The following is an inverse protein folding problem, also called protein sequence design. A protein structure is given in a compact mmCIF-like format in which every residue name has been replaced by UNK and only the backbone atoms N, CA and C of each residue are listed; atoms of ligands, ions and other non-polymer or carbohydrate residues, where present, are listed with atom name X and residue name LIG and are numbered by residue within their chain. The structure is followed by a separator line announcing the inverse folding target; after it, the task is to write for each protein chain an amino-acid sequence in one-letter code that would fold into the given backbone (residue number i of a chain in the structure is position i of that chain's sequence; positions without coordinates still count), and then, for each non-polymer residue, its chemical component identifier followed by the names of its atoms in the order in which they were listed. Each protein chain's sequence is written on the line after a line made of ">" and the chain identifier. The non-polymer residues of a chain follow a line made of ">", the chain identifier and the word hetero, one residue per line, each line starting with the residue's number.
data_IF_192682325477
#
_entry.id   IF_192682325477
#
_cell.length_a   1.000
_cell.length_b   1.000
_cell.length_c   1.000
_cell.angle_alpha   90.00
_cell.angle_beta   90.00
_cell.angle_gamma   90.00
#
_symmetry.space_group_name_H-M   'P 1'
#
loop_
_entity.id
_entity.type
_entity.pdbx_description
1 polymer ?
#
# COMPACT_ATOMS: atom_id res chain seq x y z
N UNK A 1 27.65 3.00 -7.37
CA UNK A 1 27.52 3.78 -6.05
C UNK A 1 26.33 4.34 -5.97
N UNK A 2 25.27 4.02 -5.50
CA UNK A 2 24.04 5.35 -5.99
C UNK A 2 24.48 5.75 -4.65
N UNK A 3 24.33 7.40 -4.64
CA UNK A 3 24.58 8.45 -3.69
C UNK A 3 22.56 8.58 -3.20
N UNK A 4 22.42 8.47 -1.85
CA UNK A 4 21.04 8.85 -1.99
C UNK A 4 21.11 10.18 -1.82
N UNK A 5 20.44 11.02 -2.60
CA UNK A 5 20.16 12.52 -3.40
C UNK A 5 19.43 12.82 -1.95
N UNK A 6 20.07 13.68 -0.63
CA UNK A 6 18.82 14.40 -0.03
C UNK A 6 17.21 14.47 -0.82
N UNK A 7 17.47 15.28 -2.25
CA UNK A 7 16.02 15.77 -2.60
C UNK A 7 15.35 14.56 -2.78
N UNK A 8 15.54 13.01 -2.81
CA UNK A 8 14.58 11.86 -3.50
C UNK A 8 13.96 11.84 -2.18
N UNK A 9 14.34 11.78 -1.14
CA UNK A 9 13.81 11.71 0.12
C UNK A 9 12.26 12.72 0.25
N UNK A 10 12.46 13.61 -0.50
CA UNK A 10 11.31 14.50 -0.33
C UNK A 10 10.33 14.38 -0.72
N UNK A 11 9.80 12.81 -1.36
CA UNK A 11 8.79 12.60 -1.45
C UNK A 11 8.51 11.57 -0.48
N UNK A 12 8.80 11.64 0.43
CA UNK A 12 8.08 10.17 1.67
C UNK A 12 7.74 10.83 2.44
N UNK A 13 7.80 12.30 2.27
CA UNK A 13 6.69 13.56 3.29
C UNK A 13 4.86 13.28 3.06
N UNK A 14 4.96 13.23 1.49
CA UNK A 14 3.70 13.31 0.80
C UNK A 14 3.51 11.74 0.62
N UNK A 15 4.27 11.13 0.76
CA UNK A 15 3.77 9.18 0.78
C UNK A 15 3.82 9.19 2.39
N UNK A 16 4.34 9.81 3.44
CA UNK A 16 3.36 9.06 4.27
C UNK A 16 2.28 9.80 4.81
N UNK A 17 2.01 10.86 4.56
CA UNK A 17 0.37 11.45 4.44
C UNK A 17 -0.36 10.75 3.55
N UNK A 18 -0.01 9.79 2.58
CA UNK A 18 -0.66 9.78 1.85
C UNK A 18 -0.92 7.81 2.59
N UNK A 19 0.06 7.64 2.95
CA UNK A 19 0.03 6.15 3.87
C UNK A 19 -1.24 6.45 5.09
N UNK A 20 -0.93 7.17 5.56
CA UNK A 20 -2.09 7.31 6.63
C UNK A 20 -3.41 7.72 6.31
N UNK A 21 -3.61 8.77 5.25
CA UNK A 21 -5.29 8.53 4.52
C UNK A 21 -5.37 7.37 4.18
N UNK A 22 -4.69 6.63 3.79
CA UNK A 22 -5.36 4.97 3.32
C UNK A 22 -5.57 4.10 4.96
N UNK A 23 -4.98 4.39 5.55
CA UNK A 23 -5.08 3.67 6.91
C UNK A 23 -6.53 4.10 7.52
N UNK A 24 -6.29 5.40 7.75
CA UNK A 24 -7.71 6.40 8.02
C UNK A 24 -8.49 5.78 7.49
N UNK A 25 -8.85 5.75 6.19
CA UNK A 25 -9.67 5.62 4.81
C UNK A 25 -10.71 4.12 5.02
N UNK A 26 -9.38 3.15 5.22
CA UNK A 26 -10.05 1.80 5.74
C UNK A 26 -10.40 1.37 6.80
N UNK A 27 -9.95 2.32 8.19
CA UNK A 27 -10.55 2.21 9.67
C UNK A 27 -11.85 2.51 9.42
N UNK A 28 -11.76 4.18 8.80
CA UNK A 28 -13.68 4.80 9.17
C UNK A 28 -14.19 4.09 7.66
N UNK A 29 -13.91 3.15 7.24
CA UNK A 29 -15.21 2.67 6.06
C UNK A 29 -15.97 2.15 6.52
N UNK A 30 -17.30 2.82 6.25
CA UNK A 30 -18.88 2.95 6.74
C UNK A 30 -19.67 1.62 7.31
N UNK A 31 -19.03 0.51 7.04
CA UNK A 31 -19.41 -0.68 7.20
C UNK A 31 -18.21 -1.30 8.58
N UNK A 32 -17.55 -1.12 9.01
CA UNK A 32 -16.63 -1.33 10.08
C UNK A 32 -15.50 -1.83 9.81
N UNK A 33 -14.78 -1.12 9.00
CA UNK A 33 -13.38 -1.11 8.37
C UNK A 33 -13.67 -2.46 7.29
N UNK A 34 -12.11 -2.36 6.27
CA UNK A 34 -12.17 -3.08 6.03
C UNK A 34 -10.38 -4.23 6.04
N UNK A 35 -10.45 -3.95 7.88
CA UNK A 35 -9.18 -5.15 8.32
C UNK A 35 -9.62 -6.15 9.12
N UNK A 36 -10.44 -6.35 8.69
CA UNK A 36 -10.78 -7.78 9.01
C UNK A 36 -12.18 -8.32 8.59
N UNK A 37 -12.84 -9.30 8.55
CA UNK A 37 -14.14 -10.23 8.43
C UNK A 37 -14.31 -10.47 7.26
N UNK A 38 -15.54 -10.19 6.50
CA UNK A 38 -16.12 -10.54 5.37
C UNK A 38 -15.65 -9.57 4.50
N UNK A 39 -15.42 -8.32 4.97
CA UNK A 39 -15.07 -6.92 4.25
C UNK A 39 -13.58 -7.29 3.31
N UNK A 40 -12.70 -7.91 4.53
CA UNK A 40 -11.43 -8.32 4.47
C UNK A 40 -11.38 -8.83 3.33
N UNK A 41 -12.54 -10.23 3.65
CA UNK A 41 -11.93 -11.49 2.52
C UNK A 41 -12.24 -11.28 1.22
N UNK A 42 -13.74 -10.23 1.01
CA UNK A 42 -14.19 -9.42 -0.68
C UNK A 42 -13.13 -8.92 -0.86
N UNK A 43 -12.10 -7.71 -0.29
CA UNK A 43 -10.65 -7.16 -0.48
C UNK A 43 -9.76 -8.25 -1.14
N UNK A 44 -9.84 -9.39 -0.69
CA UNK A 44 -8.54 -10.30 -0.73
C UNK A 44 -8.89 -11.06 -2.23
N UNK A 45 -10.21 -11.30 -2.51
CA UNK A 45 -10.93 -11.79 -3.22
C UNK A 45 -10.57 -10.80 -4.61
N UNK A 46 -10.84 -9.58 -4.43
CA UNK A 46 -10.86 -8.83 -5.90
C UNK A 46 -9.33 -8.20 -5.66
N UNK A 47 -8.52 -8.48 -5.03
CA UNK A 47 -7.07 -8.27 -5.19
C UNK A 47 -6.56 -9.28 -5.91
N UNK A 48 -7.14 -10.68 -6.09
CA UNK A 48 -6.05 -11.89 -6.16
C UNK A 48 -6.93 -12.02 -7.82
N UNK A 49 -8.49 -11.88 -7.86
CA UNK A 49 -8.70 -12.29 -8.80
C UNK A 49 -9.30 -11.31 -9.80
N UNK A 50 -8.87 -9.78 -9.77
CA UNK A 50 -9.62 -9.06 -10.37
C UNK A 50 -7.95 -8.20 -10.62
N UNK A 51 -7.79 -7.73 -9.40
CA UNK A 51 -6.78 -6.69 -9.33
C UNK A 51 -5.49 -7.39 -9.76
N UNK A 52 -4.33 -8.01 -9.56
CA UNK A 52 -3.41 -8.57 -10.23
C UNK A 52 -3.19 -9.33 -11.57
N UNK A 53 -4.66 -9.90 -12.17
CA UNK A 53 -4.87 -10.23 -13.26
C UNK A 53 -4.99 -9.13 -14.43
N UNK A 54 -5.57 -8.42 -14.06
CA UNK A 54 -5.95 -6.74 -14.54
C UNK A 54 -4.27 -6.11 -14.90
N UNK A 55 -3.22 -6.20 -13.82
CA UNK A 55 -2.40 -5.38 -13.84
C UNK A 55 -1.80 -6.55 -15.01
N UNK A 56 -1.04 -7.81 -14.54
CA UNK A 56 -0.61 -8.68 -15.59
C UNK A 56 -1.13 -8.61 -16.98
N UNK A 57 -2.35 -8.55 -17.41
CA UNK A 57 -2.89 -8.38 -18.72
C UNK A 57 -2.05 -7.26 -19.23
N UNK A 58 -2.48 -6.29 -18.75
CA UNK A 58 -1.40 -5.03 -19.48
C UNK A 58 -0.50 -5.10 -19.70
N UNK A 59 0.65 -5.85 -18.69
CA UNK A 59 1.71 -5.83 -18.50
C UNK A 59 2.41 -6.35 -19.96
N UNK A 60 1.79 -7.34 -19.94
CA UNK A 60 1.45 -8.69 -21.47
C UNK A 60 1.17 -7.87 -22.40
N UNK A 61 0.23 -7.10 -22.42
CA UNK A 61 0.20 -6.26 -23.72
C UNK A 61 0.55 -5.18 -23.84
N UNK A 62 2.13 -4.57 -23.11
CA UNK A 62 2.92 -3.49 -23.10
C UNK A 62 2.04 -2.05 -22.71
N UNK A 63 0.97 -2.23 -22.07
CA UNK A 63 0.33 -0.75 -21.79
C UNK A 63 0.33 -0.43 -20.57
N UNK A 64 0.88 0.65 -20.18
CA UNK A 64 0.94 1.07 -19.01
C UNK A 64 0.20 1.23 -17.78
N UNK A 65 0.43 0.59 -16.95
CA UNK A 65 -0.35 -0.22 -15.47
C UNK A 65 0.24 1.02 -14.28
N UNK A 66 1.65 1.61 -14.22
CA UNK A 66 2.02 2.70 -13.36
C UNK A 66 0.80 3.57 -12.91
N UNK A 67 0.38 4.16 -13.81
CA UNK A 67 -0.78 4.99 -13.92
C UNK A 67 -2.25 5.11 -13.28
N UNK A 68 -2.16 3.42 -12.72
CA UNK A 68 -3.93 2.94 -12.46
C UNK A 68 -3.38 2.88 -10.76
N UNK A 69 -4.63 3.51 -9.99
CA UNK A 69 -5.20 3.84 -9.00
C UNK A 69 -6.29 2.72 -8.59
N UNK A 70 -5.70 1.73 -7.71
CA UNK A 70 -6.25 0.94 -7.31
C UNK A 70 -7.52 1.64 -6.70
N UNK A 71 -8.74 0.62 -6.14
CA UNK A 71 -10.68 0.73 -5.51
C UNK A 71 -9.94 0.58 -3.68
N UNK A 72 -9.91 1.14 -2.03
CA UNK A 72 -9.94 1.39 -1.57
C UNK A 72 -9.44 0.06 -0.47
N UNK A 73 -10.05 -1.04 -1.07
CA UNK A 73 -9.76 -2.67 -0.19
C UNK A 73 -8.94 -3.05 -0.95
N UNK A 74 -8.73 -2.79 -2.51
CA UNK A 74 -7.35 -3.49 -3.04
C UNK A 74 -6.48 -3.05 -3.08
N UNK A 75 -6.01 -1.24 -2.65
CA UNK A 75 -5.23 -0.59 -2.17
C UNK A 75 -4.44 -0.96 -0.98
N UNK A 76 -5.70 -1.36 -0.13
CA UNK A 76 -4.89 -1.92 1.41
C UNK A 76 -4.19 -3.38 1.32
N UNK A 77 -4.58 -4.11 0.72
CA UNK A 77 -4.82 -5.25 0.24
C UNK A 77 -3.32 -4.97 -0.22
N UNK A 78 -2.97 -4.65 -1.41
CA UNK A 78 -1.67 -4.56 -2.42
C UNK A 78 -0.57 -4.14 -1.34
N UNK A 79 -0.72 -3.51 -0.28
CA UNK A 79 -0.24 -2.14 0.48
C UNK A 79 0.39 -3.21 1.48
N UNK A 80 -0.47 -3.89 1.99
CA UNK A 80 -0.59 -5.68 2.66
C UNK A 80 0.86 -6.51 2.53
N UNK A 81 0.19 -7.28 1.06
CA UNK A 81 0.62 -7.82 0.71
C UNK A 81 2.44 -7.53 0.31
N UNK A 82 2.95 -5.94 -0.28
CA UNK A 82 4.42 -5.32 -0.29
C UNK A 82 4.76 -5.61 0.94
N UNK A 83 4.37 -5.50 2.22
CA UNK A 83 4.97 -5.43 3.41
C UNK A 83 5.90 -6.42 3.46
N UNK A 84 5.60 -7.68 2.69
CA UNK A 84 6.47 -9.33 2.60
C UNK A 84 7.13 -9.16 1.31
N UNK A 85 7.78 -8.26 0.97
CA UNK A 85 8.81 -8.07 -0.15
C UNK A 85 8.98 -9.63 -1.14
N UNK A 86 9.81 -10.89 0.02
CA UNK A 86 10.01 -11.95 -0.93
C UNK A 86 8.50 -13.01 -1.10
N UNK A 87 7.68 -12.69 -0.19
CA UNK A 87 6.60 -13.25 -0.60
C UNK A 87 5.58 -12.46 -1.88
N UNK A 88 5.38 -11.43 -1.80
CA UNK A 88 5.06 -10.30 -2.96
C UNK A 88 5.68 -11.14 -4.14
N UNK A 89 6.96 -10.92 -4.58
CA UNK A 89 8.00 -11.63 -5.94
C UNK A 89 7.29 -12.90 -5.97
N UNK A 90 7.34 -13.43 -5.06
CA UNK A 90 7.14 -15.31 -5.36
C UNK A 90 5.30 -15.33 -5.90
N UNK A 91 4.65 -14.84 -4.96
CA UNK A 91 3.09 -14.71 -5.30
C UNK A 91 2.69 -13.69 -7.02
N UNK A 92 3.61 -13.11 -6.94
CA UNK A 92 3.61 -12.31 -8.33
C UNK A 92 3.97 -13.04 -9.80
N UNK A 93 5.15 -14.66 -9.15
CA UNK A 93 5.66 -14.99 -10.18
C UNK A 93 4.67 -16.61 -10.34
N UNK A 94 3.87 -17.07 -9.30
CA UNK A 94 3.28 -17.81 -9.47
C UNK A 94 1.59 -17.30 -9.93
N UNK A 95 1.23 -16.30 -9.36
CA UNK A 95 -0.30 -15.97 -9.49
C UNK A 95 -0.57 -15.25 -11.10
N UNK A 96 0.17 -14.11 -10.72
CA UNK A 96 0.05 -12.74 -11.37
C UNK A 96 0.48 -12.71 -13.02
N UNK A 97 2.06 -13.42 -13.40
CA UNK A 97 2.82 -13.10 -14.51
C UNK A 97 3.55 -14.56 -14.72
N UNK A 98 2.98 -15.73 -15.64
CA UNK A 98 3.32 -16.56 -15.88
C UNK A 98 4.86 -16.20 -16.70
N UNK A 99 5.58 -15.14 -16.89
CA UNK A 99 6.61 -14.56 -17.30
C UNK A 99 7.45 -14.34 -16.03
N UNK A 100 6.94 -14.31 -14.56
CA UNK A 100 7.73 -14.24 -13.48
C UNK A 100 8.49 -12.96 -13.26
N UNK A 101 7.55 -11.74 -13.56
CA UNK A 101 7.90 -10.51 -13.10
C UNK A 101 7.23 -9.98 -11.52
N UNK A 102 7.77 -9.06 -11.32
CA UNK A 102 7.60 -8.53 -10.11
C UNK A 102 6.79 -6.86 -10.54
N UNK A 103 5.46 -7.00 -10.39
CA UNK A 103 4.33 -5.78 -10.72
C UNK A 103 4.79 -4.99 -9.75
N UNK A 104 5.73 -4.12 -10.44
CA UNK A 104 6.36 -3.14 -9.71
C UNK A 104 5.81 -1.54 -9.03
N UNK A 105 5.86 -1.21 -8.43
CA UNK A 105 4.56 -0.30 -7.89
C UNK A 105 5.40 1.39 -7.28
N UNK A 106 5.04 2.26 -8.45
CA UNK A 106 5.65 3.49 -8.07
C UNK A 106 5.17 4.27 -6.89
N UNK A 107 6.26 4.92 -6.41
CA UNK A 107 5.81 6.20 -5.03
C UNK A 107 4.42 6.48 -5.27
N UNK A 108 4.18 6.74 -6.29
CA UNK A 108 2.78 7.81 -6.16
C UNK A 108 1.55 7.06 -6.48
N UNK A 109 1.61 5.51 -6.49
CA UNK A 109 0.59 4.55 -6.28
C UNK A 109 0.72 3.50 -5.48
N UNK A 110 1.91 4.14 -4.39
CA UNK A 110 2.12 3.37 -3.61
C UNK A 110 1.17 3.25 -2.38
N UNK A 111 0.40 4.39 -2.06
CA UNK A 111 -0.47 4.55 -1.21
C UNK A 111 -1.68 4.95 -1.69
N UNK A 112 -1.61 5.33 -2.83
CA UNK A 112 -2.77 5.73 -3.90
C UNK A 112 -3.79 5.20 -3.79
N UNK A 113 -5.28 5.49 -3.93
CA UNK A 113 -6.74 4.71 -3.88
C UNK A 113 -8.07 5.86 -4.24
N UNK A 114 -8.46 5.53 -5.00
CA UNK A 114 -9.98 5.71 -5.40
C UNK A 114 -11.36 5.42 -5.11
N UNK A 115 -12.19 5.97 -5.73
CA UNK A 115 -13.42 5.62 -6.06
C UNK A 115 -14.06 5.34 -7.06
N UNK A 116 -12.68 5.86 -8.22
CA UNK A 116 -13.14 5.31 -9.90
C UNK A 116 -13.94 6.75 -10.67
N UNK A 117 -14.31 7.67 -9.73
CA UNK A 117 -15.04 8.86 -9.88
C UNK A 117 -14.20 10.29 -10.45
N UNK A 118 -13.25 10.41 -10.02
CA UNK A 118 -12.07 11.34 -10.11
C UNK A 118 -11.18 11.35 -11.08
N UNK A 119 -10.20 12.22 -11.72
CA UNK A 119 -9.70 12.11 -12.63
C UNK A 119 -8.17 11.22 -12.60
N UNK A 120 -7.68 10.95 -11.44
CA UNK A 120 -6.89 9.91 -11.08
C UNK A 120 -7.56 8.46 -11.42
N UNK A 121 -8.53 8.16 -10.57
CA UNK A 121 -9.51 6.95 -10.88
C UNK A 121 -9.54 6.75 -12.37
N UNK A 122 -10.01 7.63 -13.34
CA UNK A 122 -10.78 7.56 -14.52
C UNK A 122 -10.17 6.26 -15.05
N UNK A 123 -9.10 6.06 -15.54
CA UNK A 123 -8.04 5.28 -16.48
C UNK A 123 -8.86 3.88 -15.64
N UNK A 124 -8.31 3.67 -14.37
CA UNK A 124 -8.52 2.45 -13.58
C UNK A 124 -9.99 1.91 -13.82
N UNK A 125 -11.01 2.55 -13.34
CA UNK A 125 -12.53 2.39 -13.68
C UNK A 125 -12.57 2.18 -14.97
N UNK A 126 -11.94 2.72 -16.05
CA UNK A 126 -12.45 2.09 -17.39
C UNK A 126 -11.67 0.58 -17.94
N UNK A 127 -10.52 0.69 -17.15
CA UNK A 127 -9.52 -0.74 -17.47
C UNK A 127 -10.65 -1.67 -16.17
N UNK A 128 -10.88 -1.78 -15.37
CA UNK A 128 -11.54 -2.25 -14.44
C UNK A 128 -12.81 -2.74 -15.10
N UNK A 129 -13.78 -1.57 -15.61
CA UNK A 129 -14.76 -2.44 -16.46
C UNK A 129 -14.87 -3.42 -17.29
N UNK A 130 -13.61 -2.52 -18.13
CA UNK A 130 -13.69 -3.03 -19.83
C UNK A 130 -13.32 -4.81 -19.38
N UNK A 131 -12.20 -5.24 -17.98
CA UNK A 131 -12.00 -6.43 -17.69
C UNK A 131 -12.92 -7.50 -16.77
N UNK A 132 -13.91 -6.46 -15.94
CA UNK A 132 -14.71 -7.15 -14.98
C UNK A 132 -15.94 -6.49 -15.28
N UNK A 133 -17.30 -6.29 -16.05
CA UNK A 133 -17.76 -5.76 -15.87
C UNK A 133 -18.98 -5.28 -15.04
N UNK A 134 -18.71 -7.03 -14.74
CA UNK A 134 -20.10 -7.57 -13.26
C UNK A 134 -19.48 -6.72 -12.06
N UNK A 135 -18.45 -6.50 -12.29
CA UNK A 135 -17.79 -6.23 -10.77
C UNK A 135 -17.56 -4.80 -10.66
N UNK A 136 -18.15 -3.78 -9.32
CA UNK A 136 -18.33 -2.68 -9.41
C UNK A 136 -16.50 -2.19 -8.87
N UNK A 137 -16.29 -1.55 -8.77
CA UNK A 137 -15.10 -0.79 -8.42
C UNK A 137 -14.96 -0.11 -7.19
N UNK A 138 -15.65 0.59 -6.58
CA UNK A 138 -15.70 0.77 -5.32
C UNK A 138 -16.44 -0.73 -4.83
N UNK A 139 -15.51 -0.59 -2.66
CA UNK A 139 -15.62 -2.33 -2.34
C UNK A 139 -17.54 -2.25 -2.44
N UNK A 140 -17.32 -3.87 -2.53
CA UNK A 140 -19.49 -4.33 -2.42
C UNK A 140 -19.72 -4.62 -1.30
N UNK A 141 -20.60 -4.88 -1.08
CA UNK A 141 -20.95 -5.74 0.40
C UNK A 141 -20.72 -7.16 -0.29
N UNK A 142 -19.66 -8.41 0.80
CA UNK A 142 -19.53 -9.25 1.04
C UNK A 142 -20.63 -10.54 0.96
N UNK A 143 -20.46 -11.11 -0.04
CA UNK A 143 -21.53 -12.04 -1.10
C UNK A 143 -21.48 -13.22 -0.76
N UNK A 144 -22.08 -14.08 -1.66
CA UNK A 144 -22.08 -15.86 -1.49
C UNK A 144 -20.60 -16.03 -2.38
N UNK A 145 -19.76 -15.37 -3.34
CA UNK A 145 -18.88 -15.65 -3.67
C UNK A 145 -17.27 -15.31 -2.53
N UNK A 146 -18.10 -14.15 -1.84
CA UNK A 146 -16.81 -13.87 -0.40
C UNK A 146 -17.01 -15.33 0.32
N UNK A 147 -17.73 -15.88 0.71
CA UNK A 147 -18.31 -17.42 1.07
C UNK A 147 -17.37 -18.52 0.64
N UNK A 148 -17.31 -18.59 -0.72
CA UNK A 148 -16.70 -19.64 -1.23
C UNK A 148 -15.07 -19.28 -1.01
N UNK A 149 -14.72 -17.98 -1.40
CA UNK A 149 -13.51 -18.06 -1.58
C UNK A 149 -12.35 -18.32 -0.46
N UNK A 150 -11.21 -18.55 -1.34
CA UNK A 150 -9.74 -19.29 -0.33
C UNK A 150 -8.83 -18.58 -1.11
N UNK A 151 -8.31 -17.84 -0.51
CA UNK A 151 -6.92 -17.11 -0.85
C UNK A 151 -5.77 -18.07 -1.33
N UNK A 152 -5.23 -17.48 -2.18
CA UNK A 152 -3.94 -18.37 -2.68
C UNK A 152 -2.92 -18.16 -2.64
N UNK A 153 -2.84 -16.74 -2.00
CA UNK A 153 -1.37 -16.39 -1.52
C UNK A 153 -0.76 -16.70 -0.66
N UNK A 154 0.68 -16.67 -0.42
CA UNK A 154 1.45 -17.27 0.50
C UNK A 154 1.50 -17.13 1.58
N UNK A 155 1.10 -15.14 0.88
CA UNK A 155 0.75 -14.40 2.87
C UNK A 155 0.02 -14.34 3.16
N UNK A 156 0.38 -14.44 4.73
CA UNK A 156 -1.10 -14.35 5.49
C UNK A 156 -1.39 -12.90 5.65
N UNK A 157 -2.15 -12.31 4.77
CA UNK A 157 -2.48 -11.14 4.91
C UNK A 157 -3.68 -10.47 5.73
N UNK A 158 -4.72 -11.80 5.99
CA UNK A 158 -5.65 -12.07 7.16
C UNK A 158 -4.64 -11.73 8.78
N UNK A 159 -3.09 -12.12 8.54
CA UNK A 159 -2.79 -11.49 10.47
C UNK A 159 -2.27 -10.31 10.20
N UNK A 160 -1.51 -9.69 9.03
CA UNK A 160 -1.40 -8.10 8.68
C UNK A 160 -2.49 -7.81 8.96
N UNK A 161 -3.43 -7.73 8.29
CA UNK A 161 -4.52 -6.98 8.59
C UNK A 161 -5.11 -6.36 9.85
N UNK A 162 -5.49 -8.04 10.85
CA UNK A 162 -6.04 -7.19 11.93
C UNK A 162 -5.06 -6.29 12.76
N UNK A 163 -3.78 -6.49 12.68
CA UNK A 163 -2.97 -5.35 13.17
C UNK A 163 -2.70 -3.96 12.85
N UNK A 164 -3.21 -3.71 11.85
CA UNK A 164 -3.42 -2.20 11.64
C UNK A 164 -4.13 -1.26 12.17
N UNK A 165 -5.38 -1.69 12.82
CA UNK A 165 -6.08 -0.70 13.22
C UNK A 165 -5.43 -0.01 14.60
N UNK A 166 -5.15 -1.27 15.33
CA UNK A 166 -4.10 -1.03 16.36
C UNK A 166 -2.87 -0.36 16.31
N UNK A 167 -1.99 -0.51 15.07
CA UNK A 167 -0.98 0.67 14.67
C UNK A 167 -1.27 1.74 14.20
N UNK A 168 -2.72 1.78 13.17
CA UNK A 168 -2.97 3.34 12.93
C UNK A 168 -3.64 3.99 13.98
N UNK A 169 -4.34 3.48 15.58
CA UNK A 169 -4.57 4.61 16.60
C UNK A 169 -3.24 5.04 16.62
N UNK A 170 -2.04 4.33 17.20
CA UNK A 170 -0.72 4.99 17.80
C UNK A 170 -0.43 6.01 16.44
N UNK A 171 -0.91 5.48 15.45
CA UNK A 171 -0.01 6.82 14.40
C UNK A 171 -1.13 7.80 14.45
N UNK A 172 -2.62 7.75 14.56
CA UNK A 172 -3.56 9.37 13.87
C UNK A 172 -3.21 10.12 15.29
N UNK A 173 -2.94 10.38 15.72
CA UNK A 173 -1.74 11.70 16.53
C UNK A 173 -1.88 13.05 15.59
N UNK A 174 -2.59 14.17 15.65
CA UNK A 174 -2.02 15.33 15.04
C UNK A 174 -0.88 15.31 14.27
N UNK A 175 0.04 15.26 15.18
CA UNK A 175 1.63 15.33 14.69
C UNK A 175 2.07 14.84 13.86
N UNK A 176 1.31 13.63 13.32
CA UNK A 176 2.02 12.86 12.29
C UNK A 176 1.45 12.94 10.95
N UNK A 177 0.30 13.95 10.82
CA UNK A 177 0.25 14.71 9.24
C UNK A 177 0.39 15.78 8.80
N UNK A 178 1.12 16.42 10.57
CA UNK A 178 1.35 17.70 10.29
C UNK A 178 3.22 18.29 9.50
N UNK A 179 2.91 18.57 7.95
CA UNK A 179 3.96 18.82 7.09
C UNK A 179 5.22 19.62 7.94
N UNK A 180 5.35 20.29 8.79
CA UNK A 180 6.41 20.92 10.05
C UNK A 180 7.30 19.75 10.59
N UNK A 181 6.22 18.60 11.43
CA UNK A 181 6.79 17.59 11.74
C UNK A 181 7.19 16.62 11.34
N UNK A 182 7.02 16.09 10.07
CA UNK A 182 7.23 15.15 9.07
C UNK A 182 8.33 15.91 8.26
N UNK A 183 8.38 16.97 7.62
CA UNK A 183 9.92 17.46 7.22
C UNK A 183 11.02 17.45 8.26
N UNK A 184 10.52 17.91 9.46
CA UNK A 184 11.99 17.45 10.66
C UNK A 184 12.11 16.05 10.44
N UNK A 185 11.16 15.10 10.51
CA UNK A 185 11.37 13.25 10.65
C UNK A 185 12.52 12.96 9.64
N UNK A 186 12.04 13.89 8.50
CA UNK A 186 12.71 13.50 7.36
C UNK A 186 14.44 14.27 7.64
N UNK A 187 14.43 15.00 7.99
CA UNK A 187 15.88 15.50 8.35
C UNK A 187 16.93 14.81 9.51
N UNK A 188 16.09 14.13 10.36
CA UNK A 188 16.52 13.04 11.28
C UNK A 188 16.86 11.78 10.79
N UNK A 189 15.98 11.33 9.85
CA UNK A 189 15.84 10.15 9.15
C UNK A 189 17.89 10.33 8.03
N UNK A 190 17.28 11.17 7.47
CA UNK A 190 18.49 11.72 6.46
C UNK A 190 19.80 11.54 7.05
N UNK A 191 20.36 12.05 8.78
CA UNK A 191 21.21 12.17 9.15
C UNK A 191 21.65 10.71 10.10
N UNK A 192 20.22 10.09 10.38
CA UNK A 192 20.82 8.39 10.54
C UNK A 192 21.02 7.62 9.38
N UNK A 193 20.79 8.03 7.86
CA UNK A 193 21.66 6.66 7.02
C UNK A 193 22.77 7.36 6.35
N UNK A 194 23.37 8.46 7.11
CA UNK A 194 24.37 9.10 6.53
C UNK A 194 25.18 8.43 7.85
N UNK A 195 24.81 8.85 8.90
CA UNK A 195 25.55 7.76 10.11
C UNK A 195 25.96 6.50 9.77
N UNK A 196 24.70 5.81 9.68
CA UNK A 196 24.94 4.29 9.25
C UNK A 196 25.95 4.10 7.60
N UNK A 197 25.97 4.63 7.01
CA UNK A 197 26.76 4.53 5.45
C UNK A 197 28.60 4.49 5.99
N UNK A 198 28.40 6.05 6.55
CA UNK A 198 30.09 6.39 7.37
C UNK A 198 30.45 5.72 8.65
N UNK A 199 29.85 4.73 9.21
CA UNK A 199 30.08 4.04 10.14
C UNK A 199 30.50 4.74 11.60
N UNK A 200 30.02 6.00 11.38
CA UNK A 200 30.28 6.98 12.84
C UNK A 200 29.65 6.63 13.79
N UNK A 201 30.97 5.92 15.05
CA UNK A 201 30.14 5.68 15.87
C UNK A 201 29.89 6.83 16.65
N UNK A 202 28.55 6.82 17.13
CA UNK A 202 28.31 7.81 17.63
C UNK A 202 28.64 8.12 19.53
N UNK A 203 29.44 9.01 19.75
CA UNK A 203 30.52 9.47 21.17
C UNK A 203 29.87 9.79 21.96
N UNK A 204 27.99 10.44 21.64
CA UNK A 204 27.39 11.14 22.86
C UNK A 204 26.05 10.74 22.26
N UNK A 205 25.47 10.02 23.68
CA UNK A 205 23.56 9.36 23.02
C UNK A 205 23.10 10.42 22.51
N UNK A 206 22.02 10.22 20.89
CA UNK A 206 20.83 10.98 20.72
C UNK A 206 20.28 11.49 22.10
N UNK A 207 19.55 12.69 22.23
CA UNK A 207 19.05 13.21 23.24
C UNK A 207 17.79 12.06 23.25
N UNK A 208 17.53 11.69 24.49
CA UNK A 208 16.39 10.63 24.54
C UNK A 208 14.85 11.20 24.16
N UNK A 209 14.76 12.82 23.90
CA UNK A 209 13.50 13.00 23.46
C UNK A 209 13.26 12.57 22.05
N UNK A 210 14.24 12.20 21.38
CA UNK A 210 14.29 11.91 19.76
C UNK A 210 14.25 10.37 19.73
N UNK A 211 14.60 9.61 20.77
CA UNK A 211 14.22 8.16 20.49
C UNK A 211 12.56 7.73 21.30
N UNK A 212 12.20 8.47 21.99
CA UNK A 212 10.38 8.23 22.07
C UNK A 212 9.67 8.12 21.30
N UNK A 213 10.15 8.86 20.34
CA UNK A 213 8.97 8.35 18.42
C UNK A 213 9.71 7.56 17.87
N UNK A 214 10.56 6.54 18.05
CA UNK A 214 10.83 5.31 17.42
C UNK A 214 9.59 4.05 17.94
#
# INVERSE_FOLDING_TARGET
>A
MEVIKLPSLKALVPAAVAHMRLLHAVDTFPRGGVCQGPYLKEALRRYEDVWLPLLSARRLAGQPWQDLVPPLDVAFVWHLHRLQPSLYAADCQRLADAQGHVLHVELSQAFAFTDGTDKAGAASAAAWRAAHPKEPFYPPQPGAATAAFRSRLSADLAAAAVRVPIFTHQLLRQQYVQRPFLNRALARYAKLLLLRKHRLDLTSPLPMLDMVLM
#
